data_IF_313990909942
#
_entry.id   IF_313990909942
#
_cell.length_a   1.000
_cell.length_b   1.000
_cell.length_c   1.000
_cell.angle_alpha   90.00
_cell.angle_beta   90.00
_cell.angle_gamma   90.00
#
_symmetry.space_group_name_H-M   'P 1'
#
loop_
_entity.id
_entity.type
_entity.pdbx_description
1 polymer ?
#
# COMPACT_ATOMS: atom_id res chain seq x y z
N UNK A 1 25.96 72.31 19.82
CA UNK A 1 26.19 71.63 21.07
C UNK A 1 24.84 70.70 20.83
N UNK A 2 23.98 69.51 20.92
CA UNK A 2 23.58 68.76 19.81
C UNK A 2 22.50 68.70 21.21
N UNK A 3 21.51 68.96 21.77
CA UNK A 3 20.45 68.40 22.23
C UNK A 3 20.26 66.89 22.05
N UNK A 4 20.07 65.76 22.56
CA UNK A 4 19.94 64.22 22.30
C UNK A 4 18.35 64.40 22.43
N UNK A 5 17.66 63.95 21.35
CA UNK A 5 16.41 63.20 21.23
C UNK A 5 15.96 62.51 22.14
N UNK A 6 15.45 62.30 23.32
CA UNK A 6 14.95 60.95 23.81
C UNK A 6 13.88 61.05 22.60
N UNK A 7 13.49 59.89 22.30
CA UNK A 7 12.28 59.42 21.98
C UNK A 7 11.89 58.20 21.21
N UNK A 8 11.65 57.47 22.04
CA UNK A 8 11.38 55.49 21.52
C UNK A 8 12.00 54.79 21.08
N UNK A 9 13.09 54.05 22.03
CA UNK A 9 13.30 52.80 22.07
C UNK A 9 11.85 51.57 21.85
N UNK A 10 11.77 51.67 20.85
CA UNK A 10 10.32 50.85 20.48
C UNK A 10 11.50 49.64 20.34
N UNK A 11 11.73 48.95 21.17
CA UNK A 11 12.20 46.98 20.81
C UNK A 11 11.13 46.52 19.88
N UNK A 12 11.91 46.68 18.11
CA UNK A 12 11.36 45.58 17.51
C UNK A 12 11.70 44.48 18.17
N UNK A 13 10.33 43.77 18.54
CA UNK A 13 10.40 42.77 18.56
C UNK A 13 9.51 42.26 17.40
N UNK A 14 9.97 42.50 16.90
CA UNK A 14 10.10 41.80 15.41
C UNK A 14 10.58 39.74 15.81
N UNK A 15 8.85 39.65 16.40
CA UNK A 15 8.40 38.44 16.29
C UNK A 15 8.76 37.60 15.25
N UNK A 16 9.95 37.36 14.32
CA UNK A 16 10.11 36.37 13.52
C UNK A 16 9.51 34.98 13.92
N UNK A 17 8.48 34.34 14.29
CA UNK A 17 8.12 33.72 14.37
C UNK A 17 7.65 33.12 12.69
N UNK A 18 8.73 32.47 12.80
CA UNK A 18 9.34 31.49 11.47
C UNK A 18 7.99 30.72 11.68
N UNK A 19 6.95 30.56 10.70
CA UNK A 19 5.96 30.23 10.62
C UNK A 19 6.24 28.68 10.04
N UNK A 20 6.96 27.78 11.07
CA UNK A 20 6.77 26.17 10.79
C UNK A 20 5.83 25.53 10.39
N UNK A 21 5.75 24.90 9.30
CA UNK A 21 4.39 24.43 8.63
C UNK A 21 4.26 23.34 10.21
N UNK A 22 2.69 22.80 10.86
CA UNK A 22 2.82 21.57 11.65
C UNK A 22 1.27 21.48 11.52
N UNK A 23 1.28 21.11 9.82
CA UNK A 23 0.07 19.92 9.17
C UNK A 23 0.79 18.97 8.93
N UNK A 24 -0.16 17.92 9.32
CA UNK A 24 0.95 16.28 8.38
C UNK A 24 -0.12 16.68 7.07
N UNK A 25 1.13 15.88 6.37
CA UNK A 25 0.82 15.61 4.84
C UNK A 25 -0.50 14.55 4.68
N UNK A 26 -1.20 14.85 3.91
CA UNK A 26 -1.90 13.88 3.50
C UNK A 26 -1.30 12.05 2.18
N UNK A 27 -1.51 10.80 2.84
CA UNK A 27 -1.04 10.05 2.63
C UNK A 27 -2.17 9.14 1.63
N UNK A 28 -1.81 9.01 0.22
CA UNK A 28 -2.95 8.24 -0.50
C UNK A 28 -2.72 6.91 -1.13
N UNK A 29 -3.15 6.10 -0.69
CA UNK A 29 -2.88 4.61 -0.61
C UNK A 29 -3.34 4.32 -2.09
N UNK A 30 -3.01 3.70 -2.39
CA UNK A 30 -3.88 2.24 -3.88
C UNK A 30 -5.08 1.68 -3.34
N UNK A 31 -6.00 1.55 -3.92
CA UNK A 31 -7.25 0.35 -3.60
C UNK A 31 -6.34 -0.68 -3.12
N UNK A 32 -7.12 -2.08 -2.46
CA UNK A 32 -6.81 -3.19 -2.25
C UNK A 32 -6.30 -3.83 -3.71
N UNK A 33 -5.53 -4.76 -3.87
CA UNK A 33 -5.23 -5.70 -4.73
C UNK A 33 -5.50 -6.99 -4.26
N UNK A 34 -6.07 -7.74 -5.59
CA UNK A 34 -6.62 -9.15 -5.32
C UNK A 34 -6.09 -9.73 -6.60
N UNK A 35 -4.95 -10.85 -6.30
CA UNK A 35 -4.45 -11.07 -7.52
C UNK A 35 -4.33 -12.75 -7.52
N UNK A 36 -4.62 -13.69 -8.47
CA UNK A 36 -4.20 -14.83 -8.55
C UNK A 36 -2.90 -15.51 -8.93
N UNK A 37 -2.12 -16.45 -8.06
CA UNK A 37 -0.97 -16.82 -8.57
C UNK A 37 -0.72 -17.32 -9.47
N UNK A 38 0.88 -17.19 -10.33
CA UNK A 38 1.04 -17.43 -11.42
C UNK A 38 0.89 -19.17 -11.70
N UNK A 39 0.62 -19.40 -12.92
CA UNK A 39 0.64 -20.81 -13.16
C UNK A 39 1.93 -21.43 -12.91
N UNK A 40 3.19 -20.94 -13.16
CA UNK A 40 4.31 -21.45 -12.81
C UNK A 40 4.61 -21.55 -11.30
N UNK A 41 4.43 -20.72 -9.96
CA UNK A 41 5.36 -21.21 -9.24
C UNK A 41 3.27 -21.41 -8.44
N UNK A 42 2.69 -21.60 -8.55
CA UNK A 42 0.93 -21.79 -8.12
C UNK A 42 0.45 -20.89 -6.72
N UNK A 43 2.15 -20.70 -5.93
CA UNK A 43 1.95 -20.03 -5.06
C UNK A 43 2.29 -18.88 -4.33
N UNK A 44 2.43 -17.99 -6.07
CA UNK A 44 3.28 -16.70 -5.86
C UNK A 44 3.10 -15.75 -6.85
N UNK A 45 2.51 -14.45 -7.17
CA UNK A 45 2.06 -13.37 -8.16
C UNK A 45 3.29 -12.08 -7.87
N UNK A 46 3.57 -11.69 -9.35
CA UNK A 46 4.46 -10.43 -9.21
C UNK A 46 2.85 -9.13 -9.21
N UNK A 47 2.76 -8.50 -8.23
CA UNK A 47 1.26 -7.38 -8.25
C UNK A 47 2.05 -6.31 -8.86
N UNK A 48 1.40 -5.70 -9.71
CA UNK A 48 1.31 -4.13 -10.02
C UNK A 48 0.09 -3.19 -9.70
N UNK A 49 0.60 -1.76 -9.00
CA UNK A 49 -0.19 -1.30 -9.00
C UNK A 49 0.29 0.13 -8.49
N UNK A 50 -0.63 1.50 -9.17
CA UNK A 50 -0.69 2.50 -8.83
C UNK A 50 0.31 2.73 -7.91
N UNK A 51 1.48 3.95 -8.32
CA UNK A 51 1.79 4.14 -6.86
C UNK A 51 1.55 5.11 -5.75
N UNK A 52 1.27 5.08 -4.36
CA UNK A 52 1.42 5.69 -3.37
C UNK A 52 1.12 7.33 -3.74
N UNK A 53 0.44 8.69 -3.61
CA UNK A 53 1.15 10.34 -3.60
C UNK A 53 0.53 10.36 -2.08
N UNK A 54 1.45 11.64 -2.18
CA UNK A 54 1.38 12.25 -0.74
C UNK A 54 1.05 13.66 -1.09
N UNK A 55 0.24 14.49 -0.35
CA UNK A 55 0.01 15.63 -0.97
C UNK A 55 -0.04 16.64 0.31
N UNK A 56 0.81 17.94 0.29
CA UNK A 56 0.40 18.66 1.69
C UNK A 56 0.20 19.96 1.01
N UNK A 57 0.04 20.99 2.16
CA UNK A 57 -0.23 22.32 2.02
C UNK A 57 0.96 23.11 2.18
N UNK A 58 2.35 22.44 2.02
CA UNK A 58 3.76 23.03 1.51
C UNK A 58 3.74 23.07 0.07
N UNK A 59 4.28 24.01 -0.87
CA UNK A 59 4.41 24.31 -1.65
C UNK A 59 5.76 23.33 -2.31
N UNK A 60 6.48 22.12 -1.38
CA UNK A 60 7.61 21.53 -1.95
C UNK A 60 7.12 20.03 -2.05
N UNK A 61 7.60 19.43 -3.00
CA UNK A 61 7.83 17.59 -3.20
C UNK A 61 8.11 16.96 -1.53
N UNK A 62 6.90 16.15 -1.28
CA UNK A 62 6.75 15.58 -0.19
C UNK A 62 6.95 14.09 -0.53
N UNK A 63 8.03 13.56 -0.17
CA UNK A 63 8.49 11.97 -0.65
C UNK A 63 8.04 10.98 0.17
N UNK A 64 7.53 10.08 -1.04
CA UNK A 64 6.62 8.92 -0.29
C UNK A 64 7.76 7.76 0.09
N UNK A 65 7.55 6.78 1.38
CA UNK A 65 8.46 5.71 1.35
C UNK A 65 7.27 4.52 1.92
N UNK A 66 7.54 3.28 0.97
CA UNK A 66 6.63 2.02 1.22
C UNK A 66 7.29 1.20 1.48
N UNK A 67 6.80 0.09 1.91
CA UNK A 67 7.40 -1.21 2.75
C UNK A 67 7.73 -2.01 1.25
N UNK A 68 6.35 -1.99 0.23
CA UNK A 68 6.75 -3.04 -0.81
C UNK A 68 6.87 -2.16 -2.09
N UNK A 69 7.25 -2.20 -2.94
CA UNK A 69 7.10 -1.67 -4.46
C UNK A 69 6.27 -2.00 -5.52
N UNK A 70 5.29 -1.52 -6.52
CA UNK A 70 4.57 -2.22 -7.75
C UNK A 70 5.91 -3.00 -8.37
N UNK A 71 5.43 -4.03 -8.92
CA UNK A 71 6.07 -5.24 -9.43
C UNK A 71 6.90 -6.11 -8.83
N UNK A 72 7.01 -5.86 -6.98
CA UNK A 72 7.07 -6.96 -6.37
C UNK A 72 6.45 -8.42 -6.33
N UNK A 73 7.24 -9.21 -6.29
CA UNK A 73 6.57 -10.62 -5.78
C UNK A 73 5.75 -10.89 -4.67
N UNK A 74 5.05 -11.48 -4.29
CA UNK A 74 4.22 -11.78 -3.66
C UNK A 74 3.82 -13.69 -3.15
N UNK A 75 4.10 -13.57 -1.67
CA UNK A 75 3.17 -15.64 -1.84
C UNK A 75 1.98 -15.38 -1.84
N UNK A 76 1.25 -16.48 -1.94
CA UNK A 76 0.22 -16.83 -1.22
C UNK A 76 -0.73 -16.46 0.25
N UNK A 77 -1.60 -15.13 0.38
CA UNK A 77 -2.07 -14.93 1.85
C UNK A 77 -2.36 -13.61 1.16
N UNK A 78 -2.14 -12.47 2.56
CA UNK A 78 -2.23 -11.34 2.62
C UNK A 78 -0.86 -10.69 3.15
N UNK A 79 -0.43 -9.59 2.28
CA UNK A 79 0.24 -8.64 2.60
C UNK A 79 0.16 -7.28 2.71
N UNK A 80 0.24 -6.60 3.99
CA UNK A 80 0.09 -4.90 3.83
C UNK A 80 0.74 -4.27 3.83
N UNK A 81 0.58 -3.19 2.83
CA UNK A 81 1.69 -2.73 2.37
C UNK A 81 1.34 -1.33 3.35
N UNK A 82 2.73 -0.47 3.99
CA UNK A 82 2.01 0.58 4.50
C UNK A 82 3.16 1.31 4.21
N UNK A 83 2.53 2.63 3.51
CA UNK A 83 3.20 4.13 3.24
C UNK A 83 3.61 5.11 4.41
N UNK A 84 4.56 6.06 4.66
CA UNK A 84 4.97 7.05 5.23
C UNK A 84 5.09 7.90 4.34
N UNK A 85 4.61 9.41 4.60
CA UNK A 85 5.33 10.77 3.88
C UNK A 85 5.53 11.30 4.74
N UNK A 86 7.03 12.23 4.49
CA UNK A 86 7.48 13.19 5.98
C UNK A 86 7.88 14.85 5.39
N UNK A 87 6.56 15.16 5.85
CA UNK A 87 7.28 17.33 4.98
C UNK A 87 8.59 17.13 5.93
N UNK A 88 8.74 18.48 5.59
CA UNK A 88 10.30 18.71 5.42
C UNK A 88 10.30 19.20 7.18
N UNK A 89 9.53 20.04 7.60
CA UNK A 89 9.38 19.73 9.61
C UNK A 89 9.47 18.75 9.96
N UNK A 90 8.97 17.70 9.40
CA UNK A 90 9.06 16.45 10.15
C UNK A 90 7.56 16.21 10.30
N UNK A 91 6.71 16.71 9.99
CA UNK A 91 5.32 16.25 9.95
C UNK A 91 4.97 14.71 9.12
N UNK A 92 3.84 13.97 9.93
CA UNK A 92 3.99 12.70 9.23
C UNK A 92 2.66 12.38 8.84
N UNK A 93 2.79 11.24 7.39
CA UNK A 93 1.46 11.35 6.97
C UNK A 93 1.16 9.56 6.39
N UNK A 94 0.72 8.51 6.78
CA UNK A 94 0.43 7.64 7.12
C UNK A 94 -0.94 6.99 6.32
N UNK A 95 -0.33 5.84 4.93
CA UNK A 95 -1.73 4.77 4.98
C UNK A 95 -1.10 3.75 4.42
N UNK A 96 -2.35 2.71 4.55
CA UNK A 96 -2.13 1.25 4.47
C UNK A 96 -3.07 0.63 3.31
N UNK A 97 -2.56 -0.60 2.38
CA UNK A 97 -3.13 -1.25 1.38
C UNK A 97 -3.02 -2.78 1.90
N UNK A 98 -3.61 -3.65 1.65
CA UNK A 98 -4.05 -5.01 1.79
C UNK A 98 -3.37 -5.18 0.22
N UNK A 99 -2.62 -6.30 -0.21
CA UNK A 99 -2.16 -7.23 -1.32
C UNK A 99 -2.80 -8.54 -0.87
N UNK A 100 -3.66 -9.46 -1.32
CA UNK A 100 -4.31 -10.78 -1.53
C UNK A 100 -3.74 -11.66 -2.56
N UNK A 101 -2.90 -12.69 -2.28
CA UNK A 101 -2.76 -13.28 -3.65
C UNK A 101 -3.82 -14.78 -3.53
N UNK A 102 -3.87 -14.82 -4.28
CA UNK A 102 -5.09 -16.51 -4.11
C UNK A 102 -4.65 -17.25 -4.38
N UNK A 103 -4.98 -18.88 -4.51
CA UNK A 103 -4.44 -19.99 -4.95
C UNK A 103 -4.91 -20.11 -6.18
N UNK A 104 -4.73 -20.90 -6.97
CA UNK A 104 -5.24 -21.26 -8.38
C UNK A 104 -6.00 -22.40 -8.13
N UNK A 105 -7.37 -22.74 -8.50
CA UNK A 105 -8.65 -23.75 -8.71
C UNK A 105 -8.18 -24.26 -9.82
N UNK A 106 -7.79 -25.73 -9.71
CA UNK A 106 -7.80 -26.65 -10.84
C UNK A 106 -8.66 -27.84 -11.09
N UNK A 107 -9.82 -28.12 -12.13
CA UNK A 107 -10.75 -29.07 -12.37
C UNK A 107 -10.17 -30.11 -12.86
N UNK A 108 -9.85 -31.33 -12.02
CA UNK A 108 -9.99 -32.66 -12.85
C UNK A 108 -11.20 -33.12 -13.30
N UNK A 109 -11.30 -33.86 -14.25
CA UNK A 109 -12.23 -34.86 -14.81
C UNK A 109 -11.66 -36.34 -15.05
N UNK A 110 -12.13 -37.14 -14.12
CA UNK A 110 -12.30 -38.41 -14.88
C UNK A 110 -13.30 -39.37 -14.93
N UNK A 111 -13.36 -39.80 -15.91
CA UNK A 111 -14.36 -40.56 -16.92
C UNK A 111 -14.01 -42.05 -16.66
N UNK A 112 -14.37 -43.20 -15.63
CA UNK A 112 -13.72 -44.36 -15.31
C UNK A 112 -15.09 -45.06 -16.59
N UNK A 113 -16.17 -44.56 -16.71
CA UNK A 113 -17.25 -45.16 -17.62
C UNK A 113 -17.86 -44.42 -17.98
N UNK A 114 -18.98 -44.62 -19.35
CA UNK A 114 -19.73 -44.24 -19.96
C UNK A 114 -20.86 -43.18 -19.08
N UNK A 115 -21.13 -44.12 -17.87
CA UNK A 115 -22.43 -43.63 -17.00
C UNK A 115 -21.72 -42.55 -15.64
N UNK A 116 -20.37 -43.12 -15.36
CA UNK A 116 -19.95 -42.16 -14.15
C UNK A 116 -18.44 -41.20 -14.69
N UNK A 117 -18.56 -40.13 -13.40
CA UNK A 117 -18.00 -39.07 -13.61
C UNK A 117 -17.41 -38.91 -12.18
N UNK A 118 -16.04 -38.63 -12.48
CA UNK A 118 -15.04 -38.11 -10.89
C UNK A 118 -14.92 -36.79 -11.15
N UNK A 119 -15.48 -35.74 -10.64
CA UNK A 119 -15.00 -34.36 -10.51
C UNK A 119 -14.09 -34.05 -8.98
N UNK A 120 -12.85 -33.56 -9.50
CA UNK A 120 -11.90 -33.10 -8.52
C UNK A 120 -11.88 -32.04 -8.55
N UNK A 121 -11.66 -30.75 -7.41
CA UNK A 121 -11.46 -29.74 -7.41
C UNK A 121 -10.04 -30.24 -6.63
N UNK A 122 -8.90 -29.05 -6.97
CA UNK A 122 -7.92 -28.99 -6.54
C UNK A 122 -7.43 -27.26 -6.13
N UNK A 123 -7.52 -26.99 -4.95
CA UNK A 123 -7.44 -25.84 -4.58
C UNK A 123 -5.52 -25.54 -4.40
N UNK A 124 -4.50 -25.43 -5.79
CA UNK A 124 -3.66 -25.58 -5.27
C UNK A 124 -2.69 -24.47 -4.29
N UNK A 125 -2.30 -25.21 -3.81
CA UNK A 125 -2.02 -24.34 -2.74
C UNK A 125 -2.84 -24.34 -1.02
N UNK A 126 -3.43 -25.68 -1.14
CA UNK A 126 -4.41 -26.11 0.35
C UNK A 126 -4.26 -27.74 0.43
N UNK A 127 -4.67 -28.16 1.24
CA UNK A 127 -4.98 -29.36 1.58
C UNK A 127 -6.37 -30.06 1.44
N UNK A 128 -6.93 -28.88 1.01
CA UNK A 128 -8.10 -29.58 0.54
C UNK A 128 -8.64 -30.17 -0.41
N UNK A 129 -9.19 -31.72 -1.04
CA UNK A 129 -9.68 -31.75 -2.61
C UNK A 129 -10.90 -32.38 -2.11
N UNK A 130 -11.71 -31.61 -3.08
CA UNK A 130 -13.51 -32.04 -2.71
C UNK A 130 -13.95 -33.01 -4.14
N UNK A 131 -13.81 -34.36 -3.24
CA UNK A 131 -14.02 -35.40 -4.65
C UNK A 131 -15.78 -35.37 -4.96
N UNK A 132 -16.40 -35.32 -5.89
CA UNK A 132 -17.60 -35.32 -6.30
C UNK A 132 -17.93 -36.28 -7.41
N UNK A 133 -18.62 -37.49 -6.97
CA UNK A 133 -18.96 -38.19 -7.97
C UNK A 133 -20.58 -38.48 -8.84
N UNK A 134 -20.91 -37.98 -9.33
CA UNK A 134 -22.22 -38.02 -10.40
C UNK A 134 -22.53 -39.59 -10.49
N UNK A 135 -23.65 -39.96 -10.19
CA UNK A 135 -24.31 -41.57 -10.63
C UNK A 135 -25.35 -41.05 -12.21
#
# INVERSE_FOLDING_TARGET
MPLPLLHELVLKVEGRADATDVTSPIANCPAKQIVNATKESNTKAVVEWNPASCEDNSEWDVGMDCTHQPGEEFELGNTTVQCTCTDREGNIGECCFDIIVKGRSTIVVNVPDRNKLNVHYFFEGSRHHQKVTFK
#
